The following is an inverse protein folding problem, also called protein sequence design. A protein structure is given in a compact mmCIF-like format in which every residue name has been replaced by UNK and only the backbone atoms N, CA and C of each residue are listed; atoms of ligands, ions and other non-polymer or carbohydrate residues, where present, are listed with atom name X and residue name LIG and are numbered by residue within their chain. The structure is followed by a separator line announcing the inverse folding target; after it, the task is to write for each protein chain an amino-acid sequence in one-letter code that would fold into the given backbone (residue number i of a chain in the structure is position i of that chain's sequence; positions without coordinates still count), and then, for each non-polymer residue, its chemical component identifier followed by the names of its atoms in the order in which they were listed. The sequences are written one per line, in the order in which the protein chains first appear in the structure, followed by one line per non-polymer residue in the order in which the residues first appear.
data_IF_464195836930
#
_entry.id   IF_464195836930
#
_cell.length_a   1.000
_cell.length_b   1.000
_cell.length_c   1.000
_cell.angle_alpha   90.00
_cell.angle_beta   90.00
_cell.angle_gamma   90.00
#
_symmetry.space_group_name_H-M   'P 1'
#
loop_
_entity.id
_entity.type
_entity.pdbx_description
1 polymer ?
#
# COMPACT_ATOMS: atom_id res chain seq x y z
N UNK A 1 5.26 27.09 29.17
CA UNK A 1 6.70 26.51 27.76
C UNK A 1 5.37 24.62 27.20
N UNK A 2 4.75 24.37 26.12
CA UNK A 2 4.87 23.20 26.30
C UNK A 2 3.87 22.52 24.81
N UNK A 3 4.71 23.55 23.68
CA UNK A 3 4.32 23.09 22.62
C UNK A 3 5.47 22.29 21.62
N UNK A 4 7.05 22.99 21.92
CA UNK A 4 7.97 22.20 20.87
C UNK A 4 8.04 20.91 20.57
N UNK A 5 7.83 20.39 21.65
CA UNK A 5 8.17 18.65 20.88
C UNK A 5 6.61 18.11 20.14
N UNK A 6 5.90 18.39 19.87
CA UNK A 6 4.74 18.00 19.05
C UNK A 6 5.33 18.20 17.80
N UNK A 7 5.83 19.04 17.14
CA UNK A 7 6.61 19.64 16.16
C UNK A 7 7.31 18.58 15.32
N UNK A 8 8.47 18.02 16.58
CA UNK A 8 9.71 17.31 15.91
C UNK A 8 9.47 15.97 15.62
N UNK A 9 8.46 15.99 16.31
CA UNK A 9 7.98 13.88 15.76
C UNK A 9 6.99 14.33 14.70
N UNK A 10 6.35 14.88 14.60
CA UNK A 10 5.60 15.55 13.40
C UNK A 10 5.95 15.52 12.11
N UNK A 11 7.14 16.46 12.47
CA UNK A 11 8.20 16.69 11.47
C UNK A 11 8.87 15.15 10.53
N UNK A 12 9.61 14.75 12.11
CA UNK A 12 10.16 13.33 11.54
C UNK A 12 9.12 12.24 10.86
N UNK A 13 8.04 12.20 11.49
CA UNK A 13 7.35 10.92 11.25
C UNK A 13 6.63 11.89 9.49
N UNK A 14 6.78 12.71 8.87
CA UNK A 14 6.47 13.19 7.61
C UNK A 14 7.39 12.72 6.86
N UNK A 15 8.61 13.32 6.97
CA UNK A 15 9.80 13.26 6.43
C UNK A 15 10.38 11.86 6.30
N UNK A 16 10.46 10.67 7.47
CA UNK A 16 9.67 9.26 7.27
C UNK A 16 8.69 8.94 6.41
N UNK A 17 7.64 9.21 6.37
CA UNK A 17 6.93 9.01 5.03
C UNK A 17 6.74 9.23 3.91
N UNK A 18 7.85 10.43 3.71
CA UNK A 18 7.96 10.99 2.51
C UNK A 18 9.27 9.95 1.92
N UNK A 19 10.17 9.62 2.57
CA UNK A 19 11.29 8.72 2.20
C UNK A 19 10.52 7.76 1.83
N UNK A 20 9.93 6.95 2.69
CA UNK A 20 8.81 5.23 2.54
C UNK A 20 8.08 5.97 0.99
N UNK A 21 6.86 7.19 1.05
CA UNK A 21 6.67 7.08 -0.30
C UNK A 21 7.46 7.17 -1.29
N UNK A 22 8.75 8.00 -1.30
CA UNK A 22 9.64 8.13 -2.42
C UNK A 22 9.94 6.28 -3.07
N UNK A 23 10.44 5.79 -1.93
CA UNK A 23 11.08 4.46 -2.19
C UNK A 23 9.71 3.53 -2.69
N UNK A 24 8.56 3.43 -2.27
CA UNK A 24 6.93 2.61 -2.68
C UNK A 24 7.09 2.85 -4.09
N UNK A 25 6.92 4.39 -4.44
CA UNK A 25 7.25 4.89 -5.48
C UNK A 25 8.36 4.36 -6.42
N UNK A 26 9.42 4.33 -6.26
CA UNK A 26 10.50 3.73 -6.85
C UNK A 26 10.49 2.12 -7.20
N UNK A 27 9.88 1.88 -6.15
CA UNK A 27 9.33 0.14 -6.36
C UNK A 27 8.66 -0.25 -7.15
N UNK A 28 7.59 0.33 -7.43
CA UNK A 28 6.48 0.96 -8.35
C UNK A 28 6.69 0.65 -9.49
N UNK A 29 7.73 2.14 -10.08
CA UNK A 29 8.19 2.23 -11.67
C UNK A 29 9.54 1.51 -12.31
N UNK A 30 10.48 0.45 -11.09
CA UNK A 30 11.12 -0.64 -11.39
C UNK A 30 10.27 -1.90 -11.45
N UNK A 31 8.89 -2.17 -11.19
CA UNK A 31 8.16 -3.02 -11.74
C UNK A 31 7.94 -2.72 -12.96
N UNK A 32 7.53 -1.63 -13.47
CA UNK A 32 7.16 -1.06 -14.77
C UNK A 32 5.75 -0.69 -14.70
N UNK A 33 5.46 -0.15 -13.29
CA UNK A 33 4.33 0.60 -12.82
C UNK A 33 4.16 1.94 -12.96
N UNK A 34 3.54 2.69 -13.29
CA UNK A 34 3.54 4.15 -13.60
C UNK A 34 2.41 4.55 -12.74
N UNK A 35 1.82 5.64 -12.43
CA UNK A 35 0.56 5.73 -11.32
C UNK A 35 -0.48 5.96 -12.05
N UNK A 36 -0.19 6.12 -13.23
CA UNK A 36 -1.46 6.24 -14.78
C UNK A 36 -1.62 4.45 -14.71
N UNK A 37 -1.05 3.93 -15.16
CA UNK A 37 -0.86 2.27 -15.10
C UNK A 37 -1.68 1.78 -13.90
N UNK A 38 -1.05 1.96 -12.90
CA UNK A 38 -1.68 1.76 -11.98
C UNK A 38 -3.43 1.74 -11.74
N UNK A 39 -3.65 3.30 -11.86
CA UNK A 39 -5.12 4.01 -12.10
C UNK A 39 -6.36 2.98 -12.87
N UNK A 40 -5.56 2.60 -14.12
CA UNK A 40 -6.08 1.99 -15.01
C UNK A 40 -6.67 0.28 -14.37
N UNK A 41 -5.33 0.19 -13.77
CA UNK A 41 -5.81 -1.52 -13.64
C UNK A 41 -6.23 -1.92 -12.37
N UNK A 42 -6.49 -0.99 -11.54
CA UNK A 42 -6.95 -1.09 -10.29
C UNK A 42 -8.13 -0.21 -10.55
N UNK A 43 -8.54 0.46 -11.35
CA UNK A 43 -9.80 1.26 -11.62
C UNK A 43 -9.89 2.27 -10.74
N UNK A 44 -8.86 3.02 -10.30
CA UNK A 44 -9.13 3.93 -9.84
C UNK A 44 -8.37 5.19 -9.74
N UNK A 45 -8.92 6.54 -9.09
CA UNK A 45 -8.10 7.64 -9.81
C UNK A 45 -7.07 7.72 -9.70
N UNK A 46 -5.95 8.03 -10.46
CA UNK A 46 -4.62 8.45 -10.10
C UNK A 46 -4.32 9.43 -9.05
N UNK A 47 -5.29 10.44 -8.59
CA UNK A 47 -4.81 10.80 -7.40
C UNK A 47 -5.22 10.02 -5.83
N UNK A 48 -5.88 9.20 -6.24
CA UNK A 48 -6.24 8.33 -5.16
C UNK A 48 -5.04 7.06 -4.83
N UNK A 49 -4.11 6.67 -6.25
CA UNK A 49 -2.99 6.15 -6.26
C UNK A 49 -2.29 7.20 -5.54
N UNK A 50 -2.19 8.19 -5.24
CA UNK A 50 -1.10 8.77 -5.29
C UNK A 50 -1.25 9.30 -3.71
N UNK A 51 -2.35 9.21 -3.30
CA UNK A 51 -2.74 9.43 -2.12
C UNK A 51 -2.40 8.01 -1.04
N UNK A 52 -2.86 6.98 -1.46
CA UNK A 52 -2.05 5.77 -1.15
C UNK A 52 -0.39 5.18 -1.16
N UNK A 53 0.15 5.61 -2.17
CA UNK A 53 1.77 5.46 -1.96
C UNK A 53 2.11 6.54 -1.28
N UNK A 54 1.66 7.28 -0.86
CA UNK A 54 2.13 8.55 0.19
C UNK A 54 1.47 8.18 1.78
N UNK A 55 0.59 6.98 1.76
CA UNK A 55 0.32 6.94 2.84
C UNK A 55 -1.06 7.76 3.85
N UNK A 56 -1.63 8.66 3.09
CA UNK A 56 -2.17 9.83 3.39
C UNK A 56 -3.86 8.77 3.03
N UNK A 57 -4.11 7.86 2.29
CA UNK A 57 -5.05 7.57 2.69
C UNK A 57 -5.23 5.61 2.41
N UNK A 58 -5.81 4.97 3.45
CA UNK A 58 -5.86 3.58 4.35
C UNK A 58 -6.84 2.85 3.68
N UNK A 59 -6.02 2.23 2.39
CA UNK A 59 -7.40 1.23 1.58
C UNK A 59 -6.65 0.09 1.33
N UNK A 60 -7.22 -0.88 2.46
CA UNK A 60 -6.33 -2.02 2.95
C UNK A 60 -5.99 -2.98 1.22
N UNK A 61 -7.02 -2.94 0.02
CA UNK A 61 -7.04 -4.15 -0.63
C UNK A 61 -6.07 -3.19 -1.67
N UNK A 62 -5.97 -1.93 -1.72
CA UNK A 62 -5.13 -1.38 -2.58
C UNK A 62 -3.42 -0.89 -1.86
N UNK A 63 -3.57 -1.28 -0.73
CA UNK A 63 -2.42 -1.48 -0.34
C UNK A 63 -1.35 -2.75 -0.68
N UNK A 64 -2.21 -3.78 -0.60
CA UNK A 64 -2.00 -5.05 -0.89
C UNK A 64 -1.57 -5.34 -2.34
N UNK A 65 -2.67 -4.57 -3.28
CA UNK A 65 -1.99 -4.52 -5.18
C UNK A 65 -0.95 -3.94 -4.66
N UNK A 66 -0.59 -3.14 -4.14
CA UNK A 66 0.76 -2.27 -4.94
C UNK A 66 1.85 -2.99 -4.29
N UNK A 67 2.15 -3.55 -3.07
CA UNK A 67 3.09 -4.60 -2.95
C UNK A 67 2.75 -5.47 -4.09
N UNK A 68 2.63 -6.74 -3.70
CA UNK A 68 1.85 -7.42 -5.10
C UNK A 68 2.64 -6.96 -6.33
N UNK A 69 2.13 -6.03 -7.10
CA UNK A 69 2.86 -5.43 -8.37
C UNK A 69 4.21 -4.61 -8.00
N UNK A 70 4.36 -4.41 -7.08
CA UNK A 70 6.00 -4.82 -6.76
C UNK A 70 6.45 -5.62 -6.65
N UNK A 71 6.26 -6.76 -6.52
CA UNK A 71 7.33 -7.70 -6.70
C UNK A 71 7.66 -8.27 -5.02
N UNK A 72 7.23 -7.66 -3.98
CA UNK A 72 7.67 -7.24 -2.66
C UNK A 72 6.80 -7.97 -1.24
N UNK A 73 7.01 -8.51 -0.76
CA UNK A 73 6.35 -8.85 0.78
C UNK A 73 5.39 -7.49 1.42
N UNK A 74 4.56 -7.48 1.81
CA UNK A 74 4.11 -6.03 2.18
C UNK A 74 4.36 -5.51 3.92
N UNK A 75 5.13 -6.02 3.89
CA UNK A 75 5.91 -5.97 5.30
C UNK A 75 7.05 -5.24 5.01
N UNK A 76 8.05 -5.75 3.62
CA UNK A 76 8.92 -4.74 2.96
C UNK A 76 8.58 -3.65 2.83
N UNK A 77 7.29 -3.65 1.72
CA UNK A 77 6.51 -2.49 0.86
C UNK A 77 6.22 -1.41 2.00
N UNK A 78 5.46 -1.85 3.04
CA UNK A 78 4.77 -1.01 3.95
C UNK A 78 5.56 -0.52 5.25
N UNK A 79 6.15 -1.63 5.73
CA UNK A 79 7.75 -1.52 6.70
C UNK A 79 6.46 -1.87 7.95
N UNK A 80 5.47 -2.45 8.03
CA UNK A 80 4.14 -3.02 8.82
C UNK A 80 4.07 -4.47 8.68
N UNK A 81 3.78 -4.84 9.68
CA UNK A 81 2.75 -6.36 9.40
C UNK A 81 1.79 -5.59 8.46
N UNK A 82 1.59 -7.32 7.72
CA UNK A 82 0.02 -7.65 6.69
C UNK A 82 -1.17 -7.25 8.03
N UNK A 83 -1.88 -6.52 7.93
CA UNK A 83 -3.32 -6.62 7.84
C UNK A 83 -4.54 -7.67 7.50
N UNK A 84 -5.37 -8.45 8.38
CA UNK A 84 -5.98 -9.45 7.89
C UNK A 84 -7.10 -8.34 6.71
N UNK A 85 -7.31 -9.06 5.79
CA UNK A 85 -7.86 -8.80 4.65
C UNK A 85 -9.85 -9.38 4.10
N UNK A 86 -10.57 -8.34 4.39
CA UNK A 86 -11.84 -9.05 4.86
C UNK A 86 -12.22 -9.63 3.01
N UNK A 87 -13.35 -10.45 3.15
CA UNK A 87 -13.61 -10.97 2.30
C UNK A 87 -14.20 -10.45 0.78
N UNK A 88 -14.55 -9.08 0.96
CA UNK A 88 -14.54 -8.05 -0.37
C UNK A 88 -12.94 -7.07 -0.59
N UNK A 89 -12.22 -7.28 0.21
CA UNK A 89 -11.27 -6.73 -0.14
C UNK A 89 -10.08 -7.81 -1.09
N UNK A 90 -10.06 -9.54 -0.69
CA UNK A 90 -10.07 -10.58 -1.15
C UNK A 90 -10.56 -10.74 -2.47
N UNK A 91 -11.96 -10.15 -2.75
CA UNK A 91 -12.60 -10.52 -4.02
C UNK A 91 -12.40 -9.24 -5.00
N UNK A 92 -11.71 -7.89 -4.21
CA UNK A 92 -11.44 -7.26 -5.86
C UNK A 92 -10.22 -7.28 -5.53
N UNK A 93 -9.39 -8.04 -4.96
CA UNK A 93 -7.60 -8.34 -5.68
C UNK A 93 -7.71 -9.85 -6.63
N UNK A 94 -8.92 -10.93 -6.60
CA UNK A 94 -9.19 -11.64 -7.29
C UNK A 94 -9.82 -11.31 -8.92
N UNK A 95 -10.53 -10.19 -9.01
CA UNK A 95 -11.03 -9.69 -9.63
C UNK A 95 -10.08 -9.27 -10.72
N UNK A 96 -8.69 -8.38 -10.60
CA UNK A 96 -7.77 -8.51 -10.60
C UNK A 96 -6.60 -9.26 -11.41
N UNK A 97 -7.04 -10.89 -10.91
CA UNK A 97 -5.41 -11.55 -10.84
C UNK A 97 -4.53 -11.08 -9.95
N UNK A 98 -5.12 -10.33 -8.82
CA UNK A 98 -3.64 -10.39 -7.96
C UNK A 98 -3.83 -11.54 -6.42
N UNK A 99 -3.88 -12.89 -6.94
CA UNK A 99 -3.91 -14.05 -6.73
C UNK A 99 -3.20 -14.49 -4.83
N UNK A 100 -1.77 -14.13 -5.41
CA UNK A 100 -1.31 -13.89 -3.76
C UNK A 100 -1.58 -13.42 -2.61
N UNK A 101 -1.72 -12.41 -3.20
CA UNK A 101 -2.71 -11.17 -1.71
C UNK A 101 -3.76 -11.62 -1.25
N UNK A 102 -4.63 -12.75 -2.42
CA UNK A 102 -5.67 -13.39 -1.83
C UNK A 102 -5.83 -14.64 -1.06
N UNK A 103 -4.42 -15.59 -1.36
CA UNK A 103 -4.66 -16.37 -1.21
C UNK A 103 -3.66 -16.53 0.70
N UNK A 104 -3.32 -15.63 0.74
CA UNK A 104 -2.34 -15.60 1.84
C UNK A 104 -3.84 -14.96 3.08
N UNK A 105 -4.61 -14.40 2.43
CA UNK A 105 -5.70 -13.94 3.46
C UNK A 105 -6.79 -14.67 3.51
N UNK A 106 -6.85 -15.40 2.81
CA UNK A 106 -7.77 -17.14 2.44
C UNK A 106 -7.32 -18.47 3.66
N UNK A 107 -6.15 -17.92 3.95
CA UNK A 107 -5.70 -19.38 4.68
C UNK A 107 -5.91 -18.70 6.28
N UNK A 108 -6.37 -17.84 6.78
CA UNK A 108 -6.38 -17.75 8.44
C UNK A 108 -7.69 -18.62 8.50
N UNK A 109 -8.74 -19.17 7.97
CA UNK A 109 -9.75 -19.78 8.44
C UNK A 109 -10.06 -21.33 8.06
N UNK A 110 -9.58 -22.38 8.59
CA UNK A 110 -9.33 -23.69 8.48
C UNK A 110 -8.46 -24.35 9.14
N UNK A 111 -8.62 -24.40 10.10
CA UNK A 111 -8.85 -26.41 11.05
C UNK A 111 -8.44 -25.93 12.18
#
# INVERSE_FOLDING_TARGET
MKERRNSDASVIAEILARNNSSQRNSQLYLAGFSQNKLSQYLNISVPMVSLVICNKRNTRWIRHALAQLAGVSYSEFWGVEQPELSASDVEKLRARGLIAAAADAGSGGGE
#
